data_IF_855316073115
#
_entry.id   IF_855316073115
#
_cell.length_a   1.000
_cell.length_b   1.000
_cell.length_c   1.000
_cell.angle_alpha   90.00
_cell.angle_beta   90.00
_cell.angle_gamma   90.00
#
_symmetry.space_group_name_H-M   'P 1'
#
loop_
_entity.id
_entity.type
_entity.pdbx_description
1 polymer ?
#
# COMPACT_ATOMS: atom_id res chain seq x y z
N UNK A 1 -31.72 30.49 -23.40
CA UNK A 1 -30.58 31.52 -24.82
C UNK A 1 -29.78 31.02 -24.56
N UNK A 2 -29.18 30.44 -26.11
CA UNK A 2 -28.17 29.88 -26.16
C UNK A 2 -26.95 30.92 -26.04
N UNK A 3 -25.60 31.03 -25.80
CA UNK A 3 -24.72 31.56 -25.74
C UNK A 3 -23.25 30.84 -26.24
N UNK A 4 -23.10 31.93 -27.27
CA UNK A 4 -21.85 31.69 -28.04
C UNK A 4 -20.43 32.21 -27.85
N UNK A 5 -19.25 31.57 -27.22
CA UNK A 5 -18.24 32.49 -26.69
C UNK A 5 -17.25 32.42 -27.67
N UNK A 6 -17.36 32.11 -28.95
CA UNK A 6 -16.55 32.66 -29.88
C UNK A 6 -17.04 33.52 -30.91
N UNK A 7 -16.54 34.06 -31.51
CA UNK A 7 -16.59 35.08 -32.76
C UNK A 7 -17.38 33.69 -33.78
N UNK A 8 -18.69 34.11 -33.99
CA UNK A 8 -19.52 33.63 -35.52
C UNK A 8 -19.84 34.65 -36.56
N UNK A 9 -20.30 34.21 -37.24
CA UNK A 9 -20.79 34.94 -38.56
C UNK A 9 -22.47 34.90 -38.21
N UNK A 10 -22.85 35.76 -38.93
CA UNK A 10 -24.92 35.44 -38.41
C UNK A 10 -24.94 33.98 -39.52
N UNK A 11 -24.42 33.90 -40.35
CA UNK A 11 -24.78 32.34 -40.74
C UNK A 11 -24.48 31.26 -39.90
N UNK A 12 -23.23 30.90 -39.46
CA UNK A 12 -22.72 30.22 -38.16
C UNK A 12 -23.73 30.13 -37.29
N UNK A 13 -24.18 31.08 -36.65
CA UNK A 13 -25.06 31.48 -35.48
C UNK A 13 -26.02 30.58 -35.62
N UNK A 14 -27.20 30.88 -36.92
CA UNK A 14 -28.46 30.06 -37.28
C UNK A 14 -27.97 28.78 -37.42
N UNK A 15 -26.50 28.24 -38.16
CA UNK A 15 -26.16 26.94 -38.32
C UNK A 15 -26.13 26.31 -36.55
N UNK A 16 -25.61 26.47 -35.89
CA UNK A 16 -25.24 25.94 -34.83
C UNK A 16 -26.07 26.00 -33.75
N UNK A 17 -26.73 27.59 -33.95
CA UNK A 17 -28.54 27.72 -32.90
C UNK A 17 -28.91 26.32 -33.57
N UNK A 18 -29.41 26.06 -34.26
CA UNK A 18 -30.38 24.92 -34.92
C UNK A 18 -29.71 23.28 -34.57
N UNK A 19 -28.43 23.71 -34.44
CA UNK A 19 -27.55 22.44 -33.95
C UNK A 19 -27.25 22.18 -32.62
N UNK A 20 -27.93 23.43 -31.93
CA UNK A 20 -28.07 22.86 -30.24
C UNK A 20 -29.46 23.36 -29.83
N UNK A 21 -30.45 23.50 -30.48
CA UNK A 21 -31.89 23.35 -30.42
C UNK A 21 -32.48 22.17 -29.47
N UNK A 22 -33.04 22.31 -28.31
CA UNK A 22 -33.51 21.41 -28.01
C UNK A 22 -35.49 21.18 -28.27
N UNK A 23 -35.44 20.67 -28.36
CA UNK A 23 -37.15 20.32 -28.46
C UNK A 23 -37.94 20.09 -26.65
N UNK A 24 -38.01 20.88 -26.34
CA UNK A 24 -38.93 20.60 -24.97
C UNK A 24 -40.45 19.92 -24.81
N UNK A 25 -40.77 19.83 -25.93
CA UNK A 25 -41.46 18.37 -25.77
C UNK A 25 -41.26 17.10 -25.24
N UNK A 26 -40.16 16.83 -25.61
CA UNK A 26 -39.29 15.39 -25.93
C UNK A 26 -38.03 15.47 -25.35
N UNK A 27 -37.57 16.63 -24.66
CA UNK A 27 -36.35 16.54 -23.86
C UNK A 27 -35.02 16.55 -24.77
N UNK A 28 -34.91 16.67 -26.40
CA UNK A 28 -34.50 15.65 -26.87
C UNK A 28 -33.73 16.62 -27.82
N UNK A 29 -32.76 16.69 -28.25
CA UNK A 29 -32.25 17.80 -30.11
C UNK A 29 -33.35 17.94 -30.90
N UNK A 30 -33.98 19.01 -31.29
CA UNK A 30 -34.94 19.21 -32.40
C UNK A 30 -34.42 18.51 -33.48
N UNK A 31 -33.10 18.81 -34.06
CA UNK A 31 -32.38 18.35 -35.00
C UNK A 31 -31.67 17.33 -34.99
N UNK A 32 -31.58 16.31 -35.72
CA UNK A 32 -30.06 15.42 -36.22
C UNK A 32 -29.02 16.56 -36.99
N UNK A 33 -27.76 15.86 -36.60
CA UNK A 33 -26.84 16.57 -37.56
C UNK A 33 -26.96 16.42 -39.33
N UNK A 34 -27.59 15.73 -39.65
CA UNK A 34 -27.85 15.41 -41.23
C UNK A 34 -28.80 16.30 -41.56
N UNK A 35 -29.30 16.46 -40.40
CA UNK A 35 -30.76 17.45 -41.30
C UNK A 35 -30.49 18.88 -40.82
N UNK A 36 -29.82 19.15 -40.38
CA UNK A 36 -29.14 20.58 -39.81
C UNK A 36 -28.01 21.04 -41.45
N UNK A 37 -27.41 20.31 -41.24
CA UNK A 37 -26.33 20.06 -43.07
C UNK A 37 -27.50 19.97 -44.18
N UNK A 38 -28.60 19.32 -44.52
CA UNK A 38 -29.43 19.72 -45.33
C UNK A 38 -30.19 21.03 -45.33
N UNK A 39 -30.95 21.72 -43.96
CA UNK A 39 -31.47 22.46 -43.94
C UNK A 39 -30.64 23.95 -43.95
N UNK A 40 -29.59 23.99 -44.25
CA UNK A 40 -28.40 25.40 -44.18
C UNK A 40 -27.53 24.83 -45.35
N UNK A 41 -27.27 23.72 -45.98
CA UNK A 41 -26.77 23.44 -47.06
C UNK A 41 -25.26 23.37 -47.06
N UNK A 42 -24.66 22.75 -45.59
CA UNK A 42 -23.19 22.71 -44.97
C UNK A 42 -22.99 21.05 -45.64
N UNK A 43 -21.74 21.07 -46.22
CA UNK A 43 -21.15 19.51 -46.44
C UNK A 43 -21.13 18.76 -44.99
N UNK A 44 -21.11 17.37 -44.82
CA UNK A 44 -20.53 17.41 -43.26
C UNK A 44 -19.69 17.24 -43.18
N UNK A 45 -18.36 17.85 -43.53
CA UNK A 45 -17.07 17.59 -43.32
C UNK A 45 -16.69 19.44 -42.85
N UNK A 46 -17.47 19.99 -43.49
CA UNK A 46 -17.41 22.07 -43.10
C UNK A 46 -18.54 21.73 -41.71
N UNK A 47 -19.86 20.93 -41.74
CA UNK A 47 -20.37 21.23 -40.52
C UNK A 47 -19.63 20.54 -39.17
N UNK A 48 -19.15 19.82 -39.45
CA UNK A 48 -18.00 19.10 -38.26
C UNK A 48 -16.83 20.20 -37.82
N UNK A 49 -16.00 20.66 -38.95
CA UNK A 49 -15.29 21.20 -38.38
C UNK A 49 -15.96 22.42 -38.21
N UNK A 50 -17.34 23.63 -38.34
CA UNK A 50 -17.41 24.30 -37.85
C UNK A 50 -17.91 24.18 -36.63
N UNK A 51 -18.41 23.08 -36.11
CA UNK A 51 -18.76 22.57 -34.52
C UNK A 51 -17.63 22.08 -33.89
N UNK A 52 -16.39 21.91 -34.31
CA UNK A 52 -15.32 21.65 -33.73
C UNK A 52 -14.64 22.60 -33.57
N UNK A 53 -14.71 23.41 -34.45
CA UNK A 53 -14.59 25.03 -34.17
C UNK A 53 -14.69 26.05 -33.27
N UNK A 54 -16.32 26.06 -33.76
CA UNK A 54 -17.59 26.21 -32.32
C UNK A 54 -17.24 26.51 -31.11
N UNK A 55 -17.37 27.44 -30.50
CA UNK A 55 -17.43 27.10 -28.86
C UNK A 55 -18.07 26.59 -28.35
N UNK A 56 -17.73 26.10 -27.26
CA UNK A 56 -18.52 25.88 -26.02
C UNK A 56 -19.83 26.63 -26.01
N UNK A 57 -20.90 25.66 -26.14
CA UNK A 57 -22.25 26.44 -26.01
C UNK A 57 -22.83 26.84 -24.71
N UNK A 58 -22.65 27.69 -24.10
CA UNK A 58 -23.74 28.04 -23.00
C UNK A 58 -25.08 28.38 -23.16
N UNK A 59 -25.75 27.83 -21.99
CA UNK A 59 -27.39 28.14 -21.40
C UNK A 59 -27.35 29.54 -20.62
N UNK A 60 -27.85 30.77 -21.05
CA UNK A 60 -28.46 32.11 -20.37
C UNK A 60 -30.16 31.36 -20.08
N UNK A 61 -30.34 30.62 -19.34
CA UNK A 61 -31.53 30.43 -18.25
C UNK A 61 -31.26 30.77 -17.02
N UNK A 62 -31.66 31.79 -16.56
CA UNK A 62 -31.44 32.32 -15.23
C UNK A 62 -31.67 30.95 -14.41
N UNK A 63 -32.53 29.62 -14.43
CA UNK A 63 -32.80 28.52 -14.14
C UNK A 63 -31.88 27.13 -14.39
N UNK A 64 -30.49 28.06 -15.92
CA UNK A 64 -29.88 26.59 -15.47
C UNK A 64 -28.54 27.52 -15.61
N UNK A 65 -28.09 28.56 -15.18
CA UNK A 65 -26.96 29.10 -14.44
C UNK A 65 -26.07 28.57 -13.21
N UNK A 66 -24.78 28.02 -13.27
CA UNK A 66 -24.21 27.79 -12.02
C UNK A 66 -24.84 28.54 -10.79
N UNK A 67 -25.53 27.76 -10.23
CA UNK A 67 -26.60 28.55 -8.49
C UNK A 67 -25.43 29.36 -7.98
N UNK A 68 -24.09 29.05 -7.87
CA UNK A 68 -23.33 29.97 -7.09
C UNK A 68 -22.66 31.11 -7.70
N UNK A 69 -22.27 31.20 -8.95
CA UNK A 69 -21.56 32.29 -9.16
C UNK A 69 -22.18 32.81 -10.05
N UNK A 70 -23.27 32.65 -10.78
CA UNK A 70 -24.14 33.04 -11.61
C UNK A 70 -23.76 32.95 -13.47
N UNK A 71 -22.53 32.38 -13.17
CA UNK A 71 -21.92 31.99 -14.96
C UNK A 71 -22.82 30.93 -15.49
N UNK A 72 -22.96 30.97 -17.22
CA UNK A 72 -22.94 30.24 -17.85
C UNK A 72 -22.50 28.79 -17.91
N UNK A 73 -23.02 27.52 -17.76
CA UNK A 73 -22.69 26.85 -17.66
C UNK A 73 -22.48 26.33 -19.42
N UNK A 74 -20.60 25.89 -19.17
CA UNK A 74 -20.74 25.19 -20.95
C UNK A 74 -20.73 23.87 -21.15
N UNK A 75 -21.36 23.82 -22.40
CA UNK A 75 -21.06 22.15 -23.22
C UNK A 75 -20.04 21.59 -24.31
N UNK A 76 -19.27 20.99 -24.14
CA UNK A 76 -18.65 20.76 -25.11
C UNK A 76 -19.15 19.74 -26.19
N UNK A 77 -20.28 18.91 -25.94
CA UNK A 77 -21.00 17.95 -26.46
C UNK A 77 -22.53 17.91 -26.37
N UNK A 78 -23.43 17.55 -27.35
CA UNK A 78 -24.67 17.21 -27.52
C UNK A 78 -24.83 16.53 -25.89
N UNK A 79 -24.02 15.27 -25.97
CA UNK A 79 -23.83 14.57 -25.07
C UNK A 79 -23.89 14.65 -23.45
N UNK A 80 -22.98 15.84 -23.35
CA UNK A 80 -22.68 16.49 -21.85
C UNK A 80 -24.11 17.20 -21.74
N UNK A 81 -24.56 18.11 -22.37
CA UNK A 81 -25.66 19.03 -22.43
C UNK A 81 -27.34 18.24 -21.91
N UNK A 82 -27.30 17.01 -22.95
CA UNK A 82 -28.34 15.80 -22.94
C UNK A 82 -28.48 15.07 -21.19
N UNK A 83 -26.92 15.00 -20.67
CA UNK A 83 -26.96 14.15 -19.81
C UNK A 83 -26.93 15.64 -18.33
N UNK A 84 -26.81 17.10 -18.66
CA UNK A 84 -27.53 17.98 -17.58
C UNK A 84 -28.62 18.21 -17.70
N UNK A 85 -29.49 18.07 -18.47
CA UNK A 85 -30.83 18.37 -19.09
C UNK A 85 -31.38 17.42 -17.93
N UNK A 86 -31.22 15.88 -18.27
CA UNK A 86 -31.68 15.08 -17.58
C UNK A 86 -31.80 14.28 -16.03
N UNK A 87 -30.38 15.07 -15.59
CA UNK A 87 -30.19 15.16 -14.34
C UNK A 87 -30.06 16.32 -13.48
N UNK A 88 -31.12 17.22 -13.73
CA UNK A 88 -31.22 18.07 -12.55
C UNK A 88 -31.61 18.00 -11.62
N UNK A 89 -30.45 18.53 -10.00
CA UNK A 89 -30.53 19.96 -9.85
C UNK A 89 -29.21 20.40 -10.01
N UNK A 90 -29.06 21.74 -10.74
CA UNK A 90 -28.08 22.37 -10.24
C UNK A 90 -26.23 21.93 -10.52
N UNK A 91 -26.35 21.27 -11.43
CA UNK A 91 -24.84 21.22 -11.68
C UNK A 91 -23.90 22.68 -11.39
N UNK A 92 -23.14 22.69 -10.22
CA UNK A 92 -22.16 23.91 -10.34
C UNK A 92 -21.09 23.84 -11.49
N UNK A 93 -20.94 25.21 -12.14
CA UNK A 93 -19.51 25.22 -12.79
C UNK A 93 -18.37 24.28 -12.33
N UNK A 94 -17.40 24.01 -13.13
CA UNK A 94 -16.45 23.43 -12.92
C UNK A 94 -15.25 24.75 -12.09
N UNK A 95 -15.34 25.89 -11.81
CA UNK A 95 -14.92 26.89 -11.34
C UNK A 95 -15.22 26.78 -9.96
N UNK A 96 -16.97 26.52 -9.69
CA UNK A 96 -16.93 26.81 -8.37
C UNK A 96 -16.79 25.18 -7.62
N UNK A 97 -16.98 23.92 -8.33
CA UNK A 97 -16.52 22.52 -7.89
C UNK A 97 -15.29 23.02 -7.39
N UNK A 98 -14.34 23.12 -8.57
CA UNK A 98 -12.93 23.55 -8.12
C UNK A 98 -12.60 24.48 -6.47
N UNK A 99 -13.30 25.47 -6.34
CA UNK A 99 -13.61 26.33 -5.14
C UNK A 99 -13.90 25.63 -4.03
N UNK A 100 -14.82 24.78 -4.46
CA UNK A 100 -15.33 24.23 -2.85
C UNK A 100 -14.58 22.76 -2.68
N UNK A 101 -14.13 22.55 -3.58
CA UNK A 101 -13.05 21.16 -3.44
C UNK A 101 -11.87 21.74 -2.97
N UNK A 102 -11.08 22.64 -3.33
CA UNK A 102 -10.03 23.39 -2.47
C UNK A 102 -10.38 23.42 -0.55
N UNK A 103 -11.56 24.46 -0.28
CA UNK A 103 -12.15 24.44 0.66
C UNK A 103 -12.10 23.42 1.62
N UNK A 104 -12.78 22.85 0.54
CA UNK A 104 -13.42 21.33 1.17
C UNK A 104 -11.15 20.63 2.03
N UNK A 105 -11.08 20.26 0.60
CA UNK A 105 -9.48 19.83 1.02
C UNK A 105 -8.53 20.39 2.13
N UNK A 106 -8.98 22.25 2.20
CA UNK A 106 -8.02 22.62 3.38
C UNK A 106 -8.50 21.98 4.29
N UNK A 107 -10.01 22.19 4.92
CA UNK A 107 -10.56 21.57 5.98
C UNK A 107 -10.65 20.27 6.12
N UNK A 108 -10.56 19.48 5.56
CA UNK A 108 -10.29 17.71 5.66
C UNK A 108 -8.99 18.04 5.84
N UNK A 109 -8.20 18.44 5.19
CA UNK A 109 -6.15 18.53 5.71
C UNK A 109 -6.20 18.57 7.73
N UNK A 110 -6.87 19.97 7.74
CA UNK A 110 -6.76 20.14 9.58
C UNK A 110 -7.12 19.49 10.09
N UNK A 111 -8.18 18.55 9.20
CA UNK A 111 -8.83 18.03 10.42
C UNK A 111 -8.00 16.06 10.30
N UNK A 112 -7.54 16.36 9.74
CA UNK A 112 -6.71 14.90 9.64
C UNK A 112 -5.45 15.08 10.08
N UNK A 113 -4.61 16.69 9.93
CA UNK A 113 -3.54 17.10 10.84
C UNK A 113 -4.00 17.20 12.15
N UNK A 114 -5.09 17.65 13.14
CA UNK A 114 -5.71 17.80 14.04
C UNK A 114 -5.92 16.07 14.77
N UNK A 115 -6.38 15.18 14.12
CA UNK A 115 -6.59 13.51 14.25
C UNK A 115 -4.95 12.79 14.49
N UNK A 116 -4.21 13.55 13.78
CA UNK A 116 -2.46 12.74 13.93
C UNK A 116 -2.09 13.65 14.85
N UNK A 117 -1.83 14.79 15.39
CA UNK A 117 -1.47 15.37 16.21
C UNK A 117 -1.91 15.05 17.63
N UNK A 118 -3.50 14.91 17.40
CA UNK A 118 -3.55 14.23 18.68
C UNK A 118 -3.52 12.85 19.06
N UNK A 119 -3.12 11.56 17.93
CA UNK A 119 -2.89 10.03 18.17
C UNK A 119 -1.28 10.63 18.31
N UNK A 120 -0.05 11.45 17.85
CA UNK A 120 0.95 11.89 18.81
C UNK A 120 1.37 11.72 19.80
N UNK A 121 0.93 13.01 20.59
CA UNK A 121 0.07 13.40 21.91
C UNK A 121 0.18 11.98 22.71
N UNK A 122 -0.28 11.18 22.14
CA UNK A 122 -1.22 9.84 23.04
C UNK A 122 -0.21 8.85 23.00
N UNK A 123 1.05 8.58 22.44
CA UNK A 123 1.41 7.36 22.30
C UNK A 123 2.36 7.44 23.21
N UNK A 124 2.23 6.11 24.33
CA UNK A 124 2.84 5.90 24.88
C UNK A 124 3.50 4.82 24.89
N UNK A 125 4.77 4.82 24.08
CA UNK A 125 5.80 4.04 23.84
C UNK A 125 6.13 3.15 25.01
N UNK A 126 5.96 2.96 26.38
CA UNK A 126 6.43 2.04 27.59
C UNK A 126 5.08 1.09 27.04
N UNK A 127 3.62 0.99 26.62
CA UNK A 127 2.57 -0.24 26.75
C UNK A 127 3.30 -0.92 25.37
N UNK A 128 3.85 -0.57 24.45
CA UNK A 128 4.54 -0.85 23.17
C UNK A 128 5.30 -2.38 23.31
N UNK A 129 5.48 -3.56 22.79
CA UNK A 129 5.85 -4.43 22.85
C UNK A 129 7.22 -4.24 22.50
N UNK A 130 8.49 -4.99 23.25
CA UNK A 130 9.47 -4.57 22.77
C UNK A 130 10.39 -4.53 21.57
N UNK A 131 9.91 -6.21 21.16
CA UNK A 131 10.20 -6.01 19.47
C UNK A 131 9.87 -5.05 18.47
N UNK A 132 8.81 -4.67 19.00
CA UNK A 132 8.22 -3.78 17.84
C UNK A 132 8.43 -2.39 18.32
N UNK A 133 9.35 -1.87 19.24
CA UNK A 133 9.69 -0.61 19.78
C UNK A 133 11.28 -1.12 18.99
N UNK A 134 12.25 -2.32 18.56
CA UNK A 134 13.31 -2.22 17.60
C UNK A 134 12.56 -2.18 16.29
N UNK A 135 11.68 -2.52 15.87
CA UNK A 135 11.02 -2.46 14.82
C UNK A 135 11.07 -1.00 14.08
N UNK A 136 10.42 -1.17 14.87
CA UNK A 136 10.06 1.15 14.78
C UNK A 136 11.46 1.60 15.08
N UNK A 137 12.13 1.44 15.64
CA UNK A 137 13.94 2.31 15.66
C UNK A 137 14.76 2.04 14.24
N UNK A 138 14.69 1.11 14.10
CA UNK A 138 15.09 0.15 12.53
C UNK A 138 14.17 0.74 11.42
N UNK A 139 13.27 0.75 11.35
CA UNK A 139 12.53 1.35 10.35
C UNK A 139 12.78 3.19 10.64
N UNK A 140 13.16 3.67 11.46
CA UNK A 140 13.15 5.24 11.74
C UNK A 140 14.67 5.99 11.32
N UNK A 141 15.38 4.77 12.21
CA UNK A 141 17.11 5.32 11.79
C UNK A 141 17.78 4.38 10.49
N UNK A 142 17.12 3.20 10.50
CA UNK A 142 18.14 2.87 9.13
C UNK A 142 17.72 2.50 7.69
N UNK A 143 16.32 3.16 7.64
CA UNK A 143 15.50 2.69 6.73
C UNK A 143 15.13 4.11 6.20
N UNK A 144 15.23 5.22 7.35
CA UNK A 144 14.75 6.42 6.75
C UNK A 144 15.89 7.06 6.05
N UNK A 145 15.87 7.01 4.55
CA UNK A 145 16.79 7.90 3.73
C UNK A 145 16.34 9.36 3.95
N UNK A 146 17.10 10.20 3.21
CA UNK A 146 16.76 12.05 3.64
C UNK A 146 15.15 12.12 2.43
N UNK A 147 14.01 11.86 3.36
CA UNK A 147 12.70 12.21 2.51
C UNK A 147 11.83 11.05 3.18
N UNK A 148 10.51 11.32 3.18
CA UNK A 148 9.86 10.51 3.68
C UNK A 148 9.20 9.32 2.71
N UNK A 149 9.86 8.44 2.84
CA UNK A 149 9.64 6.88 2.28
C UNK A 149 8.32 6.32 2.92
N UNK A 150 7.48 6.21 1.90
CA UNK A 150 6.00 5.09 2.42
C UNK A 150 6.85 3.55 2.70
N UNK A 151 6.63 3.27 3.86
CA UNK A 151 6.72 1.46 3.74
C UNK A 151 5.66 0.65 3.25
N UNK A 152 6.31 -0.53 2.34
CA UNK A 152 5.24 -1.59 1.87
C UNK A 152 5.75 -2.66 1.96
N UNK A 153 4.74 -4.04 2.74
CA UNK A 153 4.84 -5.02 2.48
C UNK A 153 5.43 -6.09 1.72
N UNK A 154 4.69 -5.29 0.85
CA UNK A 154 5.84 -6.15 -1.08
C UNK A 154 7.05 -5.97 -1.18
N UNK A 155 7.37 -4.72 -0.07
CA UNK A 155 9.21 -4.64 -0.36
C UNK A 155 9.32 -4.67 0.96
N UNK A 156 9.63 -6.03 1.50
CA UNK A 156 10.33 -6.28 3.05
C UNK A 156 11.09 -5.73 3.32
N UNK A 157 11.82 -4.64 4.34
CA UNK A 157 12.93 -4.14 4.57
C UNK A 157 13.78 -4.83 6.19
N UNK A 158 12.93 -5.30 7.17
CA UNK A 158 12.85 -5.86 8.26
C UNK A 158 13.27 -7.23 8.94
N UNK A 159 12.23 -7.64 8.25
CA UNK A 159 12.43 -9.26 8.15
C UNK A 159 12.94 -9.53 7.16
N UNK A 160 12.35 -9.27 5.80
CA UNK A 160 12.31 -9.37 4.23
C UNK A 160 11.20 -9.75 3.71
N UNK A 161 10.30 -10.40 4.68
CA UNK A 161 9.13 -11.51 4.11
C UNK A 161 7.69 -10.26 4.57
N UNK A 162 7.26 -10.53 3.32
CA UNK A 162 6.04 -9.56 3.07
C UNK A 162 4.82 -9.86 4.27
N UNK A 163 4.44 -11.05 4.70
CA UNK A 163 3.75 -11.30 5.56
C UNK A 163 3.65 -10.99 7.03
N UNK A 164 4.92 -11.48 7.40
CA UNK A 164 6.20 -10.70 8.58
C UNK A 164 5.72 -9.30 8.85
N UNK A 165 6.61 -8.33 7.43
CA UNK A 165 6.44 -6.96 7.60
C UNK A 165 4.91 -6.23 7.88
N UNK A 166 3.96 -7.10 7.09
CA UNK A 166 2.50 -6.58 7.25
C UNK A 166 1.40 -6.89 8.56
N UNK A 167 2.49 -8.02 9.24
CA UNK A 167 2.01 -8.35 10.20
C UNK A 167 2.87 -7.36 11.41
N UNK A 168 3.84 -7.07 11.85
CA UNK A 168 4.61 -5.59 11.70
C UNK A 168 3.93 -4.25 11.31
N UNK A 169 4.04 -4.10 10.68
CA UNK A 169 3.38 -2.66 10.33
C UNK A 169 1.64 -2.80 10.71
N UNK A 170 1.01 -3.48 10.38
CA UNK A 170 -0.49 -3.36 10.94
C UNK A 170 -0.54 -3.32 12.63
N UNK A 171 0.52 -4.34 13.17
CA UNK A 171 1.01 -4.12 15.21
C UNK A 171 1.63 -2.34 15.38
N UNK A 172 2.15 -2.31 14.62
CA UNK A 172 2.39 -0.66 14.92
C UNK A 172 1.74 0.50 14.50
N UNK A 173 0.81 -0.23 13.60
CA UNK A 173 -0.56 0.76 13.48
C UNK A 173 -1.30 1.19 14.15
N UNK A 174 -1.86 -0.10 14.88
CA UNK A 174 -2.49 -0.45 16.02
C UNK A 174 -1.78 0.15 17.23
N UNK A 175 -0.65 0.09 17.33
CA UNK A 175 -0.18 0.83 18.36
C UNK A 175 0.44 2.48 18.23
N UNK A 176 -0.53 2.76 17.17
CA UNK A 176 -0.61 4.32 16.82
C UNK A 176 1.47 5.14 16.29
N UNK A 177 2.05 4.16 15.91
CA UNK A 177 3.31 4.65 15.72
C UNK A 177 3.22 4.46 14.23
N UNK A 178 3.01 3.61 13.38
CA UNK A 178 2.76 3.90 11.64
C UNK A 178 1.30 4.42 11.74
N UNK A 179 1.15 5.52 10.36
CA UNK A 179 -0.34 5.18 9.79
C UNK A 179 -0.38 4.63 8.74
N UNK A 180 -1.55 3.49 8.44
CA UNK A 180 -2.16 3.62 7.29
C UNK A 180 -2.62 4.72 6.25
N UNK A 181 -2.21 4.41 4.68
CA UNK A 181 -2.37 5.80 4.18
C UNK A 181 -3.94 5.18 2.97
N UNK A 182 -4.56 4.39 3.60
CA UNK A 182 -5.62 3.70 2.77
C UNK A 182 -6.59 4.19 3.88
N UNK A 183 -6.65 4.17 4.95
CA UNK A 183 -7.39 4.49 6.09
C UNK A 183 -7.27 5.95 6.55
N UNK A 184 -6.29 6.79 5.72
CA UNK A 184 -6.52 8.14 6.04
C UNK A 184 -6.94 9.23 4.88
N UNK A 185 -6.75 8.41 3.14
CA UNK A 185 -7.56 8.47 2.09
C UNK A 185 -8.67 8.43 2.45
N UNK A 186 -9.58 7.45 3.24
CA UNK A 186 -10.40 6.93 3.24
C UNK A 186 -11.55 8.13 4.52
N UNK A 187 -10.71 9.24 5.39
CA UNK A 187 -10.83 9.55 6.08
C UNK A 187 -11.16 11.16 5.39
N UNK A 188 -10.24 11.00 4.72
CA UNK A 188 -10.31 12.42 3.84
C UNK A 188 -11.17 12.53 3.12
N UNK A 189 -11.83 11.40 2.63
CA UNK A 189 -13.47 11.42 1.74
C UNK A 189 -14.48 11.66 2.37
N UNK A 190 -14.63 10.98 3.62
CA UNK A 190 -15.75 11.51 4.74
C UNK A 190 -15.94 13.03 4.82
N UNK A 191 -14.65 13.39 5.42
CA UNK A 191 -14.83 14.74 5.57
C UNK A 191 -14.66 15.90 4.71
N UNK A 192 -14.75 15.12 3.32
CA UNK A 192 -14.88 16.09 2.01
C UNK A 192 -16.90 16.15 2.04
N UNK A 193 -17.55 15.01 2.36
CA UNK A 193 -18.72 14.71 2.73
C UNK A 193 -19.41 15.84 3.44
N UNK A 194 -18.74 16.17 4.86
CA UNK A 194 -19.04 16.75 5.66
C UNK A 194 -18.93 18.23 5.58
N UNK A 195 -18.12 18.58 4.39
CA UNK A 195 -17.50 20.12 4.07
C UNK A 195 -18.42 20.32 2.70
N UNK A 196 -18.96 19.82 1.99
CA UNK A 196 -19.81 20.40 0.39
C UNK A 196 -21.03 20.68 1.50
N UNK A 197 -21.10 22.09 1.12
CA UNK A 197 -22.30 22.50 0.82
C UNK A 197 -23.22 22.38 0.49
N UNK A 198 -24.19 21.83 1.96
CA UNK A 198 -26.08 21.03 1.53
C UNK A 198 -26.47 21.74 0.92
N UNK A 199 -26.56 23.13 0.53
CA UNK A 199 -27.21 23.95 -0.38
C UNK A 199 -26.74 23.30 -1.86
N UNK A 200 -25.97 22.81 -2.13
CA UNK A 200 -25.41 22.46 -3.42
C UNK A 200 -26.00 21.25 -3.64
N UNK A 201 -26.51 20.72 -4.28
CA UNK A 201 -26.54 19.43 -4.41
C UNK A 201 -25.54 18.93 -5.56
N UNK A 202 -24.32 18.62 -4.98
CA UNK A 202 -23.28 18.07 -5.03
C UNK A 202 -22.87 16.73 -3.78
N UNK A 203 -22.75 15.71 -4.27
CA UNK A 203 -22.72 14.69 -3.60
C UNK A 203 -20.82 13.92 -4.08
N UNK A 204 -20.62 13.01 -3.30
CA UNK A 204 -19.16 12.14 -3.12
C UNK A 204 -19.19 11.83 -4.24
N UNK A 205 -20.34 10.80 -4.45
CA UNK A 205 -20.62 9.98 -6.13
C UNK A 205 -20.44 10.85 -7.36
N UNK A 206 -20.75 11.70 -7.30
CA UNK A 206 -20.64 12.50 -8.66
C UNK A 206 -19.44 13.36 -8.55
N UNK A 207 -18.78 13.38 -7.64
CA UNK A 207 -17.12 14.29 -7.72
C UNK A 207 -16.08 13.33 -8.54
N UNK A 208 -16.72 12.08 -7.82
CA UNK A 208 -16.21 10.54 -7.82
C UNK A 208 -15.85 10.35 -9.39
N UNK A 209 -17.47 10.22 -10.21
CA UNK A 209 -17.19 9.95 -11.10
C UNK A 209 -17.04 10.48 -12.01
N UNK A 210 -17.25 11.56 -12.04
CA UNK A 210 -16.96 13.02 -12.83
C UNK A 210 -15.44 13.15 -12.81
N UNK A 211 -14.35 12.37 -12.10
CA UNK A 211 -13.24 12.35 -11.65
C UNK A 211 -12.33 13.68 -10.82
N UNK A 212 -13.13 14.54 -10.13
CA UNK A 212 -13.05 15.42 -9.72
C UNK A 212 -12.28 15.01 -8.28
N UNK A 213 -12.58 13.64 -8.12
CA UNK A 213 -12.44 13.21 -6.79
C UNK A 213 -11.52 11.90 -7.21
N UNK A 214 -10.45 11.25 -6.49
CA UNK A 214 -9.64 9.65 -6.66
C UNK A 214 -10.74 9.30 -5.59
N UNK A 215 -11.22 7.77 -6.35
CA UNK A 215 -11.27 6.85 -5.17
C UNK A 215 -10.51 6.10 -4.75
N UNK A 216 -10.06 5.67 -3.16
CA UNK A 216 -9.19 4.49 -2.64
C UNK A 216 -9.26 3.91 -3.33
N UNK A 217 -8.38 4.15 -4.30
CA UNK A 217 -7.53 2.32 -4.78
C UNK A 217 -7.33 1.52 -3.61
N UNK A 218 -7.88 0.62 -4.10
CA UNK A 218 -7.76 -0.97 -3.57
C UNK A 218 -6.37 -1.57 -3.42
N UNK A 219 -4.71 -0.11 -3.34
CA UNK A 219 -3.84 -0.26 -3.28
C UNK A 219 -3.06 -0.84 -2.07
N UNK A 220 -2.27 -1.38 -1.88
CA UNK A 220 -1.01 -1.92 -0.96
C UNK A 220 -1.09 -1.04 0.06
N UNK A 221 -1.28 -2.08 1.14
CA UNK A 221 -1.46 -1.49 2.30
C UNK A 221 0.18 -0.24 2.66
N UNK A 222 0.30 1.02 2.25
CA UNK A 222 1.29 1.73 2.71
C UNK A 222 1.25 2.65 3.88
N UNK A 223 2.08 2.13 4.31
CA UNK A 223 2.32 2.71 5.65
C UNK A 223 3.64 3.74 6.41
N UNK A 224 3.31 5.53 6.83
CA UNK A 224 3.52 6.22 6.82
C UNK A 224 3.95 6.12 8.30
N UNK A 225 5.65 6.67 8.49
CA UNK A 225 5.95 7.10 10.12
C UNK A 225 4.97 8.49 10.80
N UNK A 226 4.61 8.08 12.05
CA UNK A 226 4.02 9.14 12.59
C UNK A 226 4.42 10.78 12.64
N UNK A 227 5.74 10.69 12.42
CA UNK A 227 6.41 12.07 12.58
C UNK A 227 7.22 12.70 11.53
N UNK A 228 6.76 11.98 9.85
CA UNK A 228 7.22 12.53 8.74
C UNK A 228 7.43 13.84 8.68
N UNK A 229 6.33 14.59 9.22
CA UNK A 229 6.10 16.14 8.81
C UNK A 229 6.65 17.39 10.49
N UNK A 230 7.68 16.95 11.22
CA UNK A 230 7.85 17.10 12.08
C UNK A 230 9.45 16.64 12.75
N UNK A 231 10.46 17.54 12.39
CA UNK A 231 11.64 17.05 12.32
C UNK A 231 12.05 17.04 14.09
N UNK A 232 11.49 18.21 15.14
CA UNK A 232 12.22 18.61 16.03
C UNK A 232 11.67 17.25 16.88
N UNK A 233 10.37 17.02 16.67
CA UNK A 233 9.24 16.09 17.53
C UNK A 233 10.11 14.86 17.21
N UNK A 234 10.18 14.34 15.99
CA UNK A 234 11.46 13.13 15.59
C UNK A 234 12.20 13.05 16.53
N UNK A 235 13.30 14.33 16.97
CA UNK A 235 14.59 13.93 17.32
C UNK A 235 14.15 13.61 19.16
N UNK A 236 13.75 13.77 18.99
CA UNK A 236 13.11 13.64 21.00
C UNK A 236 12.18 12.61 21.06
N UNK A 237 11.49 12.27 20.38
CA UNK A 237 10.34 10.80 19.78
C UNK A 237 12.12 9.57 19.47
N UNK A 238 12.79 10.45 19.07
CA UNK A 238 13.92 8.75 18.59
C UNK A 238 14.97 9.02 19.72
N UNK A 239 14.97 9.57 20.76
CA UNK A 239 15.59 9.51 21.52
C UNK A 239 15.11 9.05 22.77
N UNK A 240 14.12 8.95 23.15
CA UNK A 240 13.31 8.14 23.93
C UNK A 240 12.93 7.12 23.27
N UNK A 241 13.19 6.22 21.89
CA UNK A 241 13.08 5.18 21.61
C UNK A 241 14.44 4.45 21.70
N UNK A 242 15.50 5.29 21.51
CA UNK A 242 16.59 4.70 21.56
C UNK A 242 16.99 4.15 23.04
N UNK A 243 16.68 5.65 24.05
CA UNK A 243 16.75 5.00 25.06
C UNK A 243 15.95 3.62 25.68
N UNK A 244 15.03 3.50 25.24
CA UNK A 244 14.29 2.33 25.69
C UNK A 244 14.53 0.57 24.88
N UNK A 245 15.06 0.77 23.86
CA UNK A 245 15.39 0.18 22.87
C UNK A 245 17.31 -0.53 23.74
N UNK A 246 18.28 0.82 23.81
CA UNK A 246 19.61 0.70 24.35
C UNK A 246 19.86 0.27 25.52
N UNK A 247 19.39 1.62 26.50
CA UNK A 247 19.54 1.92 27.75
C UNK A 247 18.39 1.19 28.75
N UNK A 248 17.18 0.69 28.33
CA UNK A 248 16.32 -0.30 29.13
C UNK A 248 17.14 -1.64 29.53
N UNK A 249 17.29 -1.99 30.79
CA UNK A 249 17.30 -3.37 31.18
C UNK A 249 16.22 -4.54 30.85
N UNK A 250 16.41 -5.20 29.91
CA UNK A 250 14.98 -6.13 29.55
C UNK A 250 14.54 -6.95 30.50
N UNK A 251 13.15 -7.08 30.66
CA UNK A 251 12.60 -7.96 31.62
C UNK A 251 12.60 -9.44 30.76
N UNK A 252 12.27 -10.84 31.77
CA UNK A 252 11.79 -11.55 31.38
C UNK A 252 10.67 -11.78 30.21
N UNK A 253 9.84 -11.13 30.76
CA UNK A 253 8.87 -10.83 29.05
C UNK A 253 9.36 -10.54 27.71
N UNK A 254 10.03 -9.38 28.27
CA UNK A 254 10.98 -8.65 26.89
C UNK A 254 11.49 -9.70 25.81
N UNK A 255 12.20 -10.47 26.69
CA UNK A 255 13.10 -11.78 26.28
C UNK A 255 12.23 -12.97 25.82
N UNK A 256 10.96 -13.24 26.17
CA UNK A 256 10.32 -14.54 26.08
C UNK A 256 9.57 -13.73 24.61
N UNK A 257 9.08 -12.80 24.55
CA UNK A 257 8.49 -12.03 23.42
C UNK A 257 9.38 -12.14 22.25
N UNK A 258 10.37 -11.35 21.96
CA UNK A 258 11.68 -11.76 21.54
C UNK A 258 11.74 -12.50 20.90
N UNK A 259 12.42 -13.80 22.09
CA UNK A 259 12.28 -14.81 21.39
C UNK A 259 11.24 -15.63 20.55
N UNK A 260 9.91 -15.55 20.68
CA UNK A 260 8.93 -15.64 19.75
C UNK A 260 8.48 -15.32 18.76
N UNK A 261 8.81 -13.64 18.81
CA UNK A 261 9.13 -13.36 17.38
C UNK A 261 10.65 -13.46 16.74
N UNK A 262 11.48 -13.66 16.81
CA UNK A 262 12.50 -14.43 15.98
C UNK A 262 12.03 -15.76 15.84
N UNK A 263 11.06 -16.26 17.07
CA UNK A 263 11.18 -17.99 16.06
C UNK A 263 10.13 -17.92 15.16
N UNK A 264 9.18 -16.97 15.01
CA UNK A 264 8.50 -16.45 13.88
C UNK A 264 8.71 -16.17 12.49
N UNK A 265 10.72 -15.37 12.49
CA UNK A 265 10.80 -15.07 11.14
C UNK A 265 11.96 -15.91 10.99
N UNK A 266 12.47 -17.13 11.78
CA UNK A 266 13.61 -18.45 11.12
C UNK A 266 12.33 -19.34 11.00
N UNK A 267 11.03 -19.61 11.48
CA UNK A 267 10.00 -20.52 10.61
C UNK A 267 9.74 -20.36 9.28
N UNK A 268 9.19 -18.70 9.67
CA UNK A 268 9.10 -18.55 7.64
C UNK A 268 10.05 -18.59 7.10
N UNK A 269 11.69 -18.27 7.51
CA UNK A 269 12.50 -18.26 6.50
C UNK A 269 12.95 -19.44 6.28
N UNK A 270 13.02 -20.69 6.73
CA UNK A 270 13.12 -22.02 6.87
C UNK A 270 12.10 -22.68 5.59
N UNK A 271 10.80 -22.55 5.94
CA UNK A 271 9.90 -22.72 5.05
C UNK A 271 10.23 -22.60 4.05
N UNK A 272 10.16 -20.94 3.70
CA UNK A 272 10.75 -20.17 2.50
C UNK A 272 11.64 -20.88 1.70
N UNK A 273 12.63 -20.97 2.44
CA UNK A 273 13.89 -21.95 1.70
C UNK A 273 13.77 -23.14 1.06
N UNK A 274 12.85 -24.08 2.00
CA UNK A 274 12.31 -25.59 1.72
C UNK A 274 11.35 -25.26 0.21
N UNK A 275 10.43 -24.43 0.54
CA UNK A 275 9.58 -24.01 -0.99
C UNK A 275 9.70 -24.28 -2.14
N UNK A 276 11.27 -22.89 -2.12
CA UNK A 276 11.57 -22.22 -3.24
C UNK A 276 12.64 -23.31 -3.62
N UNK A 277 13.53 -24.09 -2.96
CA UNK A 277 14.00 -25.35 -3.46
C UNK A 277 13.14 -26.56 -3.93
N UNK A 278 11.86 -27.11 -3.38
CA UNK A 278 11.12 -27.73 -3.63
C UNK A 278 10.60 -27.50 -5.02
N UNK A 279 10.14 -26.68 -4.76
CA UNK A 279 9.90 -26.05 -6.66
C UNK A 279 10.82 -26.04 -7.82
N UNK A 280 12.23 -25.77 -7.22
CA UNK A 280 13.24 -25.78 -8.29
C UNK A 280 13.29 -27.53 -8.74
N UNK A 281 13.16 -28.43 -7.63
CA UNK A 281 13.15 -29.22 -8.08
C UNK A 281 11.87 -30.25 -8.68
N UNK A 282 11.01 -29.29 -8.70
CA UNK A 282 9.49 -29.88 -9.43
C UNK A 282 8.54 -30.61 -8.62
N UNK A 283 9.09 -30.70 -7.46
CA UNK A 283 8.31 -31.35 -6.22
C UNK A 283 7.22 -30.89 -5.92
N UNK A 284 5.83 -30.81 -5.59
CA UNK A 284 4.99 -30.57 -5.16
C UNK A 284 4.93 -30.38 -3.79
N UNK A 285 5.15 -29.05 -2.95
CA UNK A 285 4.47 -28.70 -1.98
C UNK A 285 3.23 -28.59 -1.57
N UNK A 286 2.92 -29.94 -0.95
CA UNK A 286 1.48 -29.77 -0.07
C UNK A 286 1.66 -28.82 0.84
N UNK A 287 0.55 -28.20 1.39
CA UNK A 287 0.60 -27.13 2.97
C UNK A 287 0.76 -28.09 4.09
N UNK A 288 1.38 -28.70 3.98
CA UNK A 288 1.87 -29.74 5.19
C UNK A 288 1.89 -29.37 6.44
N UNK A 289 0.62 -29.19 7.32
CA UNK A 289 0.48 -29.14 9.14
C UNK A 289 1.87 -29.22 9.12
N UNK A 290 1.93 -31.06 8.99
CA UNK A 290 3.54 -31.71 9.55
C UNK A 290 4.73 -31.44 9.49
N UNK A 291 5.01 -30.66 8.13
CA UNK A 291 5.99 -29.75 7.93
C UNK A 291 6.56 -28.14 8.82
N UNK A 292 4.86 -28.05 8.99
CA UNK A 292 4.98 -26.96 9.36
C UNK A 292 5.47 -26.77 11.06
N UNK A 293 4.81 -27.46 11.54
CA UNK A 293 4.72 -28.06 12.99
C UNK A 293 6.08 -28.52 13.09
N UNK A 294 6.97 -29.49 12.07
CA UNK A 294 8.30 -29.83 12.12
C UNK A 294 9.76 -28.55 12.40
N UNK A 295 9.02 -28.00 11.65
CA UNK A 295 9.82 -26.91 11.70
C UNK A 295 9.92 -25.94 13.10
N UNK A 296 8.71 -25.93 13.11
CA UNK A 296 8.61 -25.20 14.83
C UNK A 296 9.21 -25.69 15.76
N UNK A 297 8.81 -27.56 15.95
CA UNK A 297 9.43 -28.69 16.66
C UNK A 297 11.34 -28.30 16.62
N UNK A 298 11.42 -27.99 15.50
CA UNK A 298 13.05 -27.87 15.57
C UNK A 298 13.35 -26.93 16.07
N UNK A 299 12.92 -25.36 15.62
CA UNK A 299 13.13 -24.28 15.85
C UNK A 299 13.37 -24.57 17.70
N UNK A 300 12.19 -24.72 18.10
CA UNK A 300 12.22 -24.90 19.41
C UNK A 300 12.97 -25.97 20.13
N UNK A 301 13.84 -26.90 19.31
CA UNK A 301 14.99 -27.93 20.24
C UNK A 301 16.24 -27.64 20.02
N UNK A 302 16.48 -26.53 18.58
CA UNK A 302 17.64 -26.58 18.26
C UNK A 302 18.09 -25.78 18.18
N UNK A 303 19.90 -25.50 18.07
CA UNK A 303 20.53 -24.48 17.35
C UNK A 303 20.05 -23.89 15.83
N UNK A 304 19.82 -22.86 15.58
CA UNK A 304 19.55 -22.45 14.84
C UNK A 304 20.48 -22.82 13.37
N UNK A 305 22.07 -23.07 13.16
CA UNK A 305 23.07 -23.39 12.80
C UNK A 305 22.11 -25.12 12.52
N UNK A 306 21.82 -25.81 13.41
CA UNK A 306 21.37 -27.08 13.58
C UNK A 306 20.45 -26.88 12.58
N UNK A 307 19.15 -26.13 12.76
CA UNK A 307 18.41 -26.06 12.20
C UNK A 307 18.39 -25.76 10.52
N UNK A 308 19.29 -24.65 10.15
CA UNK A 308 19.77 -24.56 9.03
C UNK A 308 20.59 -26.04 8.06
N UNK A 309 21.38 -26.49 9.13
CA UNK A 309 22.31 -27.69 8.48
C UNK A 309 21.38 -28.73 7.97
N UNK A 310 20.27 -28.81 8.79
CA UNK A 310 19.28 -30.04 8.72
C UNK A 310 18.46 -29.72 7.13
N UNK A 311 18.07 -28.40 7.14
CA UNK A 311 17.18 -28.15 5.97
C UNK A 311 18.27 -28.63 4.73
N UNK A 312 19.27 -27.77 4.87
CA UNK A 312 20.11 -28.23 3.65
C UNK A 312 20.71 -29.50 3.39
N UNK A 313 21.01 -29.94 4.36
CA UNK A 313 21.28 -31.91 4.44
C UNK A 313 20.27 -32.28 3.61
N UNK A 314 19.21 -31.67 3.78
CA UNK A 314 17.67 -32.45 3.77
C UNK A 314 17.57 -32.50 2.02
N UNK A 315 17.57 -31.30 1.72
CA UNK A 315 17.44 -30.74 0.55
C UNK A 315 19.08 -31.35 -0.58
N UNK A 316 20.08 -31.26 -0.22
CA UNK A 316 20.89 -31.95 -0.47
C UNK A 316 20.60 -33.60 -0.95
N UNK A 317 20.52 -34.55 0.24
CA UNK A 317 19.70 -36.03 -0.03
C UNK A 317 19.12 -36.15 -0.70
N UNK A 318 17.84 -35.00 -0.93
CA UNK A 318 16.93 -34.73 -2.03
C UNK A 318 16.99 -35.34 -3.46
N UNK A 319 18.06 -33.99 -3.15
CA UNK A 319 18.83 -33.67 -4.93
C UNK A 319 19.10 -34.95 -5.49
N UNK A 320 20.15 -35.90 -4.52
CA UNK A 320 21.07 -36.93 -5.16
C UNK A 320 20.11 -38.26 -5.00
N UNK A 321 18.92 -38.62 -4.25
CA UNK A 321 17.89 -39.33 -4.49
C UNK A 321 17.17 -39.46 -5.22
N UNK A 322 16.73 -37.67 -6.25
CA UNK A 322 16.38 -37.56 -7.44
C UNK A 322 16.52 -38.02 -8.81
N UNK A 323 18.34 -37.92 -8.78
CA UNK A 323 18.66 -37.99 -10.32
C UNK A 323 18.81 -38.80 -11.08
N UNK A 324 18.37 -39.82 -10.40
CA UNK A 324 18.26 -41.29 -11.22
C UNK A 324 16.57 -41.91 -10.43
N UNK A 325 16.21 -41.41 -10.40
CA UNK A 325 14.40 -42.29 -9.76
C UNK A 325 13.33 -41.68 -10.61
N UNK A 326 12.32 -42.22 -11.37
CA UNK A 326 11.39 -42.32 -11.52
C UNK A 326 10.18 -41.73 -10.48
N UNK A 327 9.72 -41.26 -9.63
CA UNK A 327 8.95 -41.11 -8.52
C UNK A 327 7.40 -40.44 -8.85
N UNK A 328 6.60 -41.04 -8.22
CA UNK A 328 5.34 -40.84 -8.35
C UNK A 328 4.81 -39.26 -7.90
N UNK A 329 4.29 -38.48 -8.29
CA UNK A 329 4.28 -37.06 -7.70
C UNK A 329 3.70 -37.14 -6.52
N UNK A 330 2.71 -38.01 -6.24
CA UNK A 330 2.28 -38.32 -4.96
C UNK A 330 2.73 -38.66 -3.85
N UNK A 331 4.47 -39.49 -4.04
CA UNK A 331 5.44 -39.71 -3.27
C UNK A 331 6.28 -38.76 -3.10
N UNK A 332 6.67 -38.02 -3.85
CA UNK A 332 7.18 -36.55 -3.88
C UNK A 332 7.11 -35.81 -2.60
N UNK A 333 5.94 -35.26 -2.11
CA UNK A 333 5.21 -34.48 -1.31
C UNK A 333 5.74 -34.71 0.07
N UNK A 334 5.71 -36.34 0.43
CA UNK A 334 6.46 -36.72 1.41
C UNK A 334 7.77 -36.90 2.02
N UNK A 335 8.84 -36.92 0.90
CA UNK A 335 10.11 -36.90 0.96
C UNK A 335 11.08 -36.32 1.78
N UNK A 336 10.65 -34.93 1.49
CA UNK A 336 11.72 -33.96 2.46
C UNK A 336 11.22 -34.29 3.81
N UNK A 337 10.15 -34.40 4.05
CA UNK A 337 9.85 -34.75 6.21
C UNK A 337 10.22 -36.22 5.86
N UNK A 338 10.29 -36.86 5.30
CA UNK A 338 10.82 -38.69 5.57
C UNK A 338 12.73 -38.66 5.78
N UNK A 339 13.47 -37.57 4.71
CA UNK A 339 14.49 -37.56 4.77
C UNK A 339 15.10 -36.62 6.05
N UNK A 340 14.03 -35.43 6.23
CA UNK A 340 14.54 -34.82 7.42
C UNK A 340 14.50 -35.18 8.90
N UNK A 341 13.74 -36.39 8.90
CA UNK A 341 13.65 -37.39 9.73
C UNK A 341 14.34 -38.63 10.20
N UNK A 342 15.18 -38.84 9.12
CA UNK A 342 16.02 -39.44 9.00
C UNK A 342 17.58 -38.82 9.31
N UNK A 343 17.81 -37.37 8.83
CA UNK A 343 18.87 -37.14 9.07
C UNK A 343 18.88 -36.29 10.78
N UNK A 344 17.23 -36.02 11.04
CA UNK A 344 17.56 -35.29 12.14
C UNK A 344 18.37 -35.92 13.80
N UNK A 345 18.50 -36.91 13.37
CA UNK A 345 19.23 -38.23 14.14
C UNK A 345 21.11 -37.91 14.48
N UNK A 346 21.28 -37.25 13.76
CA UNK A 346 22.93 -37.03 12.79
C UNK A 346 23.56 -36.38 13.63
N UNK A 347 24.76 -35.90 13.71
CA UNK A 347 25.52 -35.09 14.47
C UNK A 347 26.23 -33.83 13.66
N UNK A 348 25.26 -32.63 14.07
CA UNK A 348 26.25 -31.54 13.22
C UNK A 348 27.64 -31.85 12.84
N UNK A 349 28.06 -31.62 11.72
CA UNK A 349 29.89 -31.44 11.85
C UNK A 349 30.10 -29.87 11.92
N UNK A 350 31.30 -29.98 12.87
CA UNK A 350 31.46 -28.65 12.99
C UNK A 350 32.33 -27.65 11.53
N UNK A 351 31.18 -26.51 11.31
CA UNK A 351 31.89 -25.66 10.05
C UNK A 351 31.26 -26.10 8.46
N UNK A 352 30.53 -26.94 8.82
CA UNK A 352 29.35 -27.44 7.71
C UNK A 352 28.51 -26.38 7.97
N UNK A 353 28.25 -25.29 7.66
CA UNK A 353 27.21 -24.34 7.02
C UNK A 353 27.33 -23.61 5.68
N UNK A 354 26.55 -23.99 4.57
CA UNK A 354 26.27 -23.40 3.27
C UNK A 354 26.10 -22.03 3.16
N UNK A 355 26.41 -20.90 2.77
CA UNK A 355 26.54 -19.25 3.08
C UNK A 355 25.54 -18.95 2.20
N UNK A 356 24.95 -19.75 1.48
CA UNK A 356 23.72 -19.58 0.21
C UNK A 356 22.56 -19.00 1.16
N UNK A 357 22.17 -18.99 2.65
CA UNK A 357 21.04 -18.32 3.47
C UNK A 357 21.40 -16.79 2.58
N UNK A 358 21.21 -15.95 1.61
CA UNK A 358 21.58 -14.77 1.22
C UNK A 358 20.67 -13.72 2.00
N UNK A 359 19.56 -14.16 2.26
CA UNK A 359 18.88 -13.72 3.11
C UNK A 359 18.81 -13.23 4.67
N UNK A 360 19.14 -11.82 4.84
CA UNK A 360 19.52 -11.31 5.92
C UNK A 360 18.44 -10.19 6.86
N UNK A 361 17.66 -10.73 7.54
CA UNK A 361 17.01 -10.36 8.72
C UNK A 361 17.48 -8.59 8.84
N UNK A 362 17.37 -7.41 9.08
CA UNK A 362 17.72 -6.54 9.25
C UNK A 362 17.79 -6.69 10.93
N UNK A 363 16.12 -7.01 11.13
CA UNK A 363 16.18 -7.50 12.71
C UNK A 363 16.29 -8.18 13.31
N UNK A 364 16.89 -9.59 13.01
CA UNK A 364 17.60 -10.04 13.39
C UNK A 364 19.32 -10.03 13.23
N UNK A 365 19.66 -9.34 12.75
CA UNK A 365 21.07 -8.93 12.72
C UNK A 365 21.35 -7.42 13.80
N UNK A 366 19.90 -6.48 14.11
CA UNK A 366 20.30 -6.00 15.47
C UNK A 366 19.99 -6.46 16.87
N UNK A 367 19.51 -7.31 16.82
CA UNK A 367 18.80 -8.15 18.01
C UNK A 367 20.07 -8.94 18.44
N UNK A 368 20.93 -9.45 17.42
CA UNK A 368 22.27 -10.01 17.44
C UNK A 368 23.40 -9.55 17.79
N UNK A 369 23.34 -8.12 17.37
CA UNK A 369 24.60 -7.49 18.11
C UNK A 369 24.40 -7.33 19.23
N UNK A 370 22.78 -6.77 19.78
CA UNK A 370 22.71 -5.64 20.96
C UNK A 370 22.36 -6.57 21.80
N UNK A 371 21.13 -7.72 21.74
CA UNK A 371 21.01 -8.36 22.83
C UNK A 371 22.17 -9.64 23.77
N UNK A 372 22.77 -10.12 22.93
CA UNK A 372 23.22 -11.30 22.97
C UNK A 372 24.98 -10.78 23.67
N UNK A 373 25.25 -9.35 23.77
CA UNK A 373 26.75 -9.22 23.96
C UNK A 373 26.10 -9.13 25.75
N UNK A 374 25.18 -8.98 26.58
CA UNK A 374 24.90 -9.20 27.74
C UNK A 374 24.16 -10.53 28.27
N UNK A 375 23.19 -10.41 27.47
CA UNK A 375 21.94 -11.54 28.14
C UNK A 375 21.57 -12.80 27.72
N UNK A 376 22.25 -13.71 26.37
CA UNK A 376 22.06 -14.51 26.09
C UNK A 376 23.23 -15.66 26.22
N UNK A 377 22.96 -15.92 27.99
CA UNK A 377 23.98 -17.56 27.85
C UNK A 377 23.18 -18.47 28.24
N UNK A 378 22.33 -18.38 28.02
CA UNK A 378 20.98 -19.63 28.06
C UNK A 378 20.39 -19.95 26.30
N UNK A 379 20.68 -19.49 25.05
CA UNK A 379 20.26 -19.29 23.99
C UNK A 379 21.59 -19.89 23.33
N UNK A 380 21.98 -21.20 22.47
CA UNK A 380 22.63 -21.86 22.00
C UNK A 380 23.61 -21.57 21.30
N UNK A 381 24.48 -20.85 22.02
CA UNK A 381 26.14 -20.12 21.42
C UNK A 381 26.31 -19.74 19.88
N UNK A 382 26.56 -21.19 19.51
CA UNK A 382 26.65 -21.54 18.04
C UNK A 382 26.47 -20.40 16.84
N UNK A 383 25.25 -20.80 17.19
CA UNK A 383 24.29 -20.14 15.87
C UNK A 383 24.21 -18.99 15.44
N UNK A 384 24.24 -17.96 16.20
CA UNK A 384 24.89 -16.65 16.16
C UNK A 384 26.35 -15.63 16.24
N UNK A 385 26.90 -16.76 16.43
CA UNK A 385 28.15 -16.18 15.78
C UNK A 385 28.66 -16.52 14.35
N UNK A 386 27.42 -17.22 13.54
CA UNK A 386 28.14 -17.72 12.35
C UNK A 386 26.88 -16.95 11.73
N UNK A 387 26.11 -16.19 12.23
CA UNK A 387 25.21 -14.97 11.79
C UNK A 387 26.07 -13.80 11.83
N UNK A 388 26.52 -13.37 12.81
CA UNK A 388 28.01 -12.44 12.97
C UNK A 388 28.67 -12.75 11.96
N UNK A 389 29.50 -13.95 11.60
CA UNK A 389 30.42 -13.97 11.01
C UNK A 389 29.94 -13.73 9.28
N UNK A 390 28.64 -14.34 8.68
CA UNK A 390 28.25 -13.72 7.71
C UNK A 390 28.29 -12.08 7.55
N UNK A 391 27.77 -11.99 8.63
CA UNK A 391 27.13 -9.99 8.69
C UNK A 391 28.55 -9.72 8.53
N UNK A 392 29.78 -9.88 9.36
CA UNK A 392 31.07 -9.15 9.54
C UNK A 392 31.52 -9.04 8.16
N UNK A 393 31.45 -9.99 7.58
CA UNK A 393 32.20 -10.23 6.26
C UNK A 393 31.99 -9.41 4.90
N UNK A 394 30.18 -9.08 5.24
CA UNK A 394 29.68 -8.21 4.19
C UNK A 394 29.96 -6.59 4.80
N UNK A 395 30.33 -6.33 5.83
CA UNK A 395 30.87 -4.75 6.28
C UNK A 395 32.06 -4.28 5.90
N UNK A 396 32.84 -5.15 5.51
CA UNK A 396 34.45 -4.73 5.64
C UNK A 396 34.43 -5.17 3.94
N UNK A 397 33.99 -4.97 2.99
CA UNK A 397 33.92 -5.20 1.94
C UNK A 397 33.33 -4.05 0.80
#
# INVERSE_FOLDING_TARGET
MLLFLSELSDEEINVVSDYWQIDDANGDFAYPIGNVSKKHGYTPTRLSNLLSSAPKVGIYELDRCCPSCSNAITFSSRSELKKYINLAPKSLCEECISTILKVCEEEANKKIEALLNDLRDNVDLQEVPYHLKVCLYLLLTKFKEEGAKEYDSKRPVLSGSSWIEDKIYSELCSSLLLINLHEIKTKKLKFYDEFIPRDVDLDLDYLILNGYLSKPKYCESKYKDLFYLKSNSLELFLSQLSNLVYDRKLSIDDIKELKLFISDILVRRLRYIIVSYLERLNIPYDDNKKLNFKIVDMIEKYSLHRCCWLVFKTLKRLEVFLKDKDIPKYKLKHMFLKILNAIEKEKTPKGECDPEIKYESYFEKFICMRLLEKEILNFNYLSLKEIMAVVANKTTG
#
